data_IF_684586764026
#
_entry.id   IF_684586764026
#
_cell.length_a   1.000
_cell.length_b   1.000
_cell.length_c   1.000
_cell.angle_alpha   90.00
_cell.angle_beta   90.00
_cell.angle_gamma   90.00
#
_symmetry.space_group_name_H-M   'P 1'
#
loop_
_entity.id
_entity.type
_entity.pdbx_description
1 polymer ?
#
# COMPACT_ATOMS: atom_id res chain seq x y z
N UNK A 1 -1.01 25.01 -18.70
CA UNK A 1 0.48 24.72 -18.90
C UNK A 1 0.99 25.70 -20.36
N UNK A 2 0.30 26.52 -20.76
CA UNK A 2 0.23 27.46 -21.91
C UNK A 2 0.66 29.42 -21.15
N UNK A 3 -0.29 29.37 -19.80
CA UNK A 3 0.08 30.26 -19.28
C UNK A 3 1.28 30.30 -18.47
N UNK A 4 1.47 29.32 -17.83
CA UNK A 4 2.68 28.83 -17.22
C UNK A 4 4.19 29.17 -17.79
N UNK A 5 3.54 28.74 -19.36
CA UNK A 5 5.25 28.77 -20.30
C UNK A 5 5.37 29.92 -20.75
N UNK A 6 4.16 31.16 -20.43
CA UNK A 6 4.25 32.28 -20.87
C UNK A 6 5.21 32.68 -19.61
N UNK A 7 4.77 32.36 -18.15
CA UNK A 7 5.59 32.95 -17.13
C UNK A 7 6.94 32.53 -16.59
N UNK A 8 7.23 31.92 -18.01
CA UNK A 8 8.81 31.50 -17.84
C UNK A 8 9.05 29.78 -16.83
N UNK A 9 8.08 29.37 -16.91
CA UNK A 9 8.21 28.18 -15.82
C UNK A 9 9.20 26.98 -16.15
N UNK A 10 10.02 26.44 -15.63
CA UNK A 10 10.50 25.14 -16.13
C UNK A 10 9.60 23.89 -15.95
N UNK A 11 10.31 23.30 -16.74
CA UNK A 11 9.07 21.85 -16.62
C UNK A 11 8.86 21.25 -15.13
N UNK A 12 9.90 21.19 -14.64
CA UNK A 12 10.23 20.46 -12.87
C UNK A 12 8.70 21.54 -12.23
N UNK A 13 9.09 22.92 -12.25
CA UNK A 13 7.99 23.66 -11.96
C UNK A 13 6.28 23.77 -12.22
N UNK A 14 6.37 23.31 -13.64
CA UNK A 14 5.22 23.25 -14.38
C UNK A 14 4.46 21.81 -13.41
N UNK A 15 5.30 20.53 -13.62
CA UNK A 15 4.91 19.44 -13.05
C UNK A 15 4.78 19.36 -11.57
N UNK A 16 5.01 20.10 -10.86
CA UNK A 16 5.15 20.01 -8.91
C UNK A 16 3.91 20.82 -8.74
N UNK A 17 3.73 22.39 -10.00
CA UNK A 17 2.87 23.12 -9.52
C UNK A 17 1.03 22.97 -10.08
N UNK A 18 1.07 22.29 -11.02
CA UNK A 18 0.36 22.24 -11.84
C UNK A 18 -0.15 20.81 -12.13
N UNK A 19 0.54 19.99 -12.28
CA UNK A 19 0.22 18.52 -12.58
C UNK A 19 0.15 17.69 -11.28
N UNK A 20 1.08 17.72 -10.62
CA UNK A 20 1.17 17.00 -9.35
C UNK A 20 -0.30 17.05 -8.64
N UNK A 21 -0.55 18.26 -7.85
CA UNK A 21 -1.74 18.50 -7.84
C UNK A 21 -3.19 17.92 -8.10
N UNK A 22 -3.10 18.27 -9.53
CA UNK A 22 -4.31 18.31 -10.28
C UNK A 22 -4.33 16.57 -10.27
N UNK A 23 -2.86 15.29 -10.44
CA UNK A 23 -3.63 14.66 -10.20
C UNK A 23 -3.23 13.78 -9.00
N UNK A 24 -3.01 14.52 -7.71
CA UNK A 24 -3.11 13.59 -6.71
C UNK A 24 -4.44 12.83 -6.17
N UNK A 25 -5.44 13.44 -6.39
CA UNK A 25 -6.42 12.79 -6.21
C UNK A 25 -6.30 11.19 -6.39
N UNK A 26 -6.11 11.15 -7.77
CA UNK A 26 -6.34 9.99 -8.39
C UNK A 26 -4.82 8.83 -7.81
N UNK A 27 -3.90 10.02 -7.62
CA UNK A 27 -2.36 8.92 -7.02
C UNK A 27 -2.53 8.36 -5.81
N UNK A 28 -3.71 9.59 -4.96
CA UNK A 28 -4.11 9.06 -3.53
C UNK A 28 -4.84 7.27 -3.66
N UNK A 29 -6.00 7.34 -4.67
CA UNK A 29 -7.05 5.82 -4.49
C UNK A 29 -6.21 5.03 -5.27
N UNK A 30 -5.48 5.15 -6.70
CA UNK A 30 -4.39 4.13 -7.36
C UNK A 30 -3.43 3.93 -5.98
N UNK A 31 -2.66 4.39 -5.42
CA UNK A 31 -1.64 4.00 -4.53
C UNK A 31 -2.01 3.49 -3.34
N UNK A 32 -3.11 3.52 -3.39
CA UNK A 32 -4.07 2.91 -1.83
C UNK A 32 -4.48 1.27 -2.51
N UNK A 33 -4.91 1.55 -3.17
CA UNK A 33 -5.10 0.03 -4.47
C UNK A 33 -3.96 -1.04 -4.33
N UNK A 34 -2.89 -0.29 -5.02
CA UNK A 34 -1.79 -1.02 -5.12
C UNK A 34 -1.44 -1.52 -3.46
N UNK A 35 -0.99 -0.65 -2.85
CA UNK A 35 -1.04 -0.80 -1.19
C UNK A 35 -1.74 -2.00 -0.69
N UNK A 36 -3.00 -2.18 -0.96
CA UNK A 36 -3.95 -2.84 -0.14
C UNK A 36 -3.13 -4.44 -1.06
N UNK A 37 -3.42 -4.51 -2.18
CA UNK A 37 -2.75 -5.77 -3.32
C UNK A 37 -1.62 -6.34 -2.56
N UNK A 38 -0.63 -5.15 -2.54
CA UNK A 38 1.06 -5.22 -2.08
C UNK A 38 1.30 -6.08 -1.04
N UNK A 39 0.63 -5.51 0.03
CA UNK A 39 0.41 -6.15 1.19
C UNK A 39 -0.15 -7.53 1.43
N UNK A 40 -1.47 -8.03 0.36
CA UNK A 40 -2.09 -8.99 0.42
C UNK A 40 -1.60 -10.11 -0.50
N UNK A 41 -0.47 -9.79 -1.50
CA UNK A 41 0.37 -10.87 -2.24
C UNK A 41 1.39 -11.94 -1.02
N UNK A 42 0.30 -13.03 -1.47
CA UNK A 42 0.70 -13.89 -0.82
C UNK A 42 2.13 -14.52 -1.42
N UNK A 43 1.76 -14.41 -3.01
CA UNK A 43 2.38 -15.49 -3.77
C UNK A 43 3.52 -15.49 -3.70
N UNK A 44 4.23 -13.88 -4.50
CA UNK A 44 5.60 -13.57 -4.55
C UNK A 44 6.33 -13.94 -3.64
N UNK A 45 6.09 -13.80 -2.41
CA UNK A 45 7.29 -14.49 -1.54
C UNK A 45 6.97 -16.01 -1.09
N UNK A 46 5.93 -16.44 -1.33
CA UNK A 46 5.49 -17.75 -0.90
C UNK A 46 6.54 -18.73 -2.01
N UNK A 47 6.22 -18.00 -3.09
CA UNK A 47 7.24 -18.72 -4.69
C UNK A 47 9.02 -18.62 -4.34
N UNK A 48 8.97 -17.60 -3.79
CA UNK A 48 10.37 -16.65 -4.00
C UNK A 48 11.41 -17.12 -2.81
N UNK A 49 11.11 -16.98 -1.90
CA UNK A 49 11.16 -17.51 -0.37
C UNK A 49 11.13 -18.42 0.40
N UNK A 50 9.94 -18.59 0.52
CA UNK A 50 9.23 -19.47 1.27
C UNK A 50 9.10 -18.93 2.99
N UNK A 51 9.99 -17.39 2.66
CA UNK A 51 9.89 -16.76 4.03
C UNK A 51 11.35 -16.19 4.65
N UNK A 52 12.45 -17.67 3.95
CA UNK A 52 13.35 -17.25 4.44
C UNK A 52 14.88 -15.83 3.64
N UNK A 53 15.67 -15.83 4.44
CA UNK A 53 16.60 -16.33 5.18
C UNK A 53 15.78 -16.55 6.62
N UNK A 54 15.52 -17.67 7.67
CA UNK A 54 15.29 -17.10 9.31
C UNK A 54 14.16 -17.00 9.25
N UNK A 55 13.17 -16.87 8.71
CA UNK A 55 11.42 -15.84 8.66
C UNK A 55 11.83 -14.94 8.23
N UNK A 56 12.88 -14.21 7.68
CA UNK A 56 13.18 -12.77 7.68
C UNK A 56 12.00 -11.93 6.58
N UNK A 57 11.56 -13.15 6.00
CA UNK A 57 10.80 -12.39 4.58
C UNK A 57 9.42 -12.46 4.63
N UNK A 58 8.86 -13.31 5.63
CA UNK A 58 7.43 -13.53 5.99
C UNK A 58 6.28 -11.85 6.10
N UNK A 59 5.38 -12.02 5.29
CA UNK A 59 4.52 -11.17 5.21
C UNK A 59 3.39 -11.81 6.40
N UNK A 60 2.40 -11.05 6.95
CA UNK A 60 1.65 -11.00 7.65
C UNK A 60 1.02 -12.26 7.14
N UNK A 61 0.44 -12.37 5.91
CA UNK A 61 0.02 -13.21 5.19
C UNK A 61 0.54 -15.00 4.96
N UNK A 62 1.62 -14.83 4.60
CA UNK A 62 2.68 -16.10 4.69
C UNK A 62 2.68 -16.28 6.46
N UNK A 63 2.99 -15.46 7.04
CA UNK A 63 3.00 -15.72 8.88
C UNK A 63 1.65 -16.58 9.13
N UNK A 64 0.50 -16.15 8.96
CA UNK A 64 -0.51 -16.99 9.07
C UNK A 64 -0.98 -18.42 8.47
N UNK A 65 -0.61 -17.79 7.07
CA UNK A 65 -0.62 -19.45 6.64
C UNK A 65 0.37 -20.63 7.30
N UNK A 66 1.54 -20.11 7.55
CA UNK A 66 2.47 -21.19 8.26
C UNK A 66 2.09 -21.28 9.27
N UNK A 67 1.82 -20.15 10.75
CA UNK A 67 1.17 -20.63 11.63
C UNK A 67 -0.33 -21.68 11.80
N UNK A 68 -1.06 -21.35 10.51
CA UNK A 68 -2.45 -22.41 10.28
C UNK A 68 -2.24 -23.57 9.68
N UNK A 69 -1.44 -23.85 8.82
CA UNK A 69 -1.59 -24.65 8.14
C UNK A 69 -0.46 -26.24 8.26
N UNK A 70 1.01 -25.15 8.09
CA UNK A 70 2.17 -26.04 9.16
C UNK A 70 2.20 -26.02 10.42
N UNK A 71 2.56 -25.17 11.22
CA UNK A 71 1.67 -24.77 12.78
C UNK A 71 0.41 -25.71 12.86
N UNK A 72 -0.14 -26.27 12.34
CA UNK A 72 -1.54 -26.87 12.98
C UNK A 72 -2.31 -26.17 13.61
N UNK A 73 -2.34 -25.03 14.09
CA UNK A 73 -2.58 -23.96 15.01
C UNK A 73 -3.94 -22.54 14.23
N UNK A 74 -4.78 -23.31 13.39
CA UNK A 74 -5.72 -22.56 12.76
C UNK A 74 -5.98 -20.75 13.73
N UNK A 75 -6.19 -21.36 15.46
CA UNK A 75 -6.75 -19.86 15.89
C UNK A 75 -5.37 -18.86 15.83
N UNK A 76 -4.35 -19.35 15.92
CA UNK A 76 -3.36 -18.50 15.91
C UNK A 76 -2.96 -17.75 14.43
N UNK A 77 -3.30 -18.68 13.02
CA UNK A 77 -3.00 -18.24 12.50
C UNK A 77 -4.21 -17.04 11.50
N UNK A 78 -5.52 -17.56 12.06
CA UNK A 78 -6.58 -16.71 12.29
C UNK A 78 -6.57 -15.28 12.48
N UNK A 79 -6.11 -14.90 14.00
CA UNK A 79 -5.50 -13.97 15.16
C UNK A 79 -4.40 -12.76 13.97
N UNK A 80 -3.43 -13.55 13.53
CA UNK A 80 -2.19 -13.23 12.99
C UNK A 80 -2.94 -12.31 11.81
N UNK A 81 -3.60 -13.17 10.65
CA UNK A 81 -4.65 -12.72 9.27
C UNK A 81 -5.14 -11.58 9.94
N UNK A 82 -6.18 -11.46 11.05
CA UNK A 82 -6.87 -10.49 11.59
C UNK A 82 -6.35 -9.10 12.06
N UNK A 83 -5.06 -9.27 12.04
CA UNK A 83 -4.39 -8.23 13.22
C UNK A 83 -4.30 -7.45 11.79
N UNK A 84 -3.85 -7.58 10.34
CA UNK A 84 -3.78 -7.23 9.09
C UNK A 84 -4.90 -5.45 8.91
N UNK A 85 -6.50 -6.38 9.38
CA UNK A 85 -7.33 -5.69 9.11
C UNK A 85 -7.28 -4.37 9.76
N UNK A 86 -7.08 -3.78 10.85
CA UNK A 86 -7.38 -2.54 11.64
C UNK A 86 -5.87 -1.78 11.06
N UNK A 87 -4.57 -2.08 10.93
CA UNK A 87 -3.75 -1.34 10.30
C UNK A 87 -4.03 -1.07 8.92
N UNK A 88 -4.67 -1.50 8.06
CA UNK A 88 -4.66 -1.79 6.67
C UNK A 88 -6.53 -0.31 6.53
N UNK A 89 -7.23 -0.81 7.45
CA UNK A 89 -8.60 0.18 8.08
C UNK A 89 -7.81 1.64 8.41
N UNK A 90 -7.05 1.89 9.41
CA UNK A 90 -6.24 3.33 9.28
C UNK A 90 -5.65 3.68 8.36
N UNK A 91 -4.81 2.86 7.64
CA UNK A 91 -4.56 3.85 6.23
C UNK A 91 -5.65 4.66 5.19
N UNK A 92 -6.28 3.41 5.33
CA UNK A 92 -7.53 3.87 4.38
C UNK A 92 -7.96 5.09 4.71
N UNK A 93 -8.16 5.09 5.95
CA UNK A 93 -8.81 5.99 6.49
C UNK A 93 -8.08 7.47 6.83
N UNK A 94 -6.76 7.33 6.93
CA UNK A 94 -5.80 8.58 6.69
C UNK A 94 -5.99 9.20 5.49
N UNK A 95 -5.89 8.12 4.01
CA UNK A 95 -5.79 8.58 3.21
C UNK A 95 -7.17 9.21 2.24
N UNK A 96 -7.98 8.50 2.85
CA UNK A 96 -9.98 9.48 2.96
C UNK A 96 -10.13 10.25 3.40
N UNK A 97 -9.01 10.99 4.61
CA UNK A 97 -9.22 12.12 4.76
C UNK A 97 -8.04 13.39 4.74
N UNK A 98 -7.26 12.84 4.28
CA UNK A 98 -6.02 13.22 3.38
C UNK A 98 -7.04 14.21 2.09
N UNK A 99 -7.83 13.68 1.46
CA UNK A 99 -8.64 13.32 0.29
C UNK A 99 -9.58 15.07 0.29
N UNK A 100 -10.21 14.35 1.85
CA UNK A 100 -11.57 15.48 2.16
C UNK A 100 -11.00 16.66 2.36
N UNK A 101 -9.22 16.71 2.71
CA UNK A 101 -8.88 18.32 2.78
C UNK A 101 -8.66 18.84 2.03
N UNK A 102 -8.87 18.46 0.44
CA UNK A 102 -8.54 19.27 -0.78
C UNK A 102 -9.65 19.72 -1.42
N UNK A 103 -10.88 19.27 -0.89
CA UNK A 103 -11.85 19.99 -1.13
C UNK A 103 -12.52 20.67 0.26
#
# INVERSE_FOLDING_TARGET
YEAATVDGANAIQRFRAITLPHITPILIVSTLFSFVRTLGDFQIVWILTKGGPINSTHLIATLAFRSAIQGADLAKGSAIAAFLFPFLVLIIALQLRYLRRED
#
